data_IF_625532198864
#
_entry.id   IF_625532198864
#
_cell.length_a   1.000
_cell.length_b   1.000
_cell.length_c   1.000
_cell.angle_alpha   90.00
_cell.angle_beta   90.00
_cell.angle_gamma   90.00
#
_symmetry.space_group_name_H-M   'P 1'
#
loop_
_entity.id
_entity.type
_entity.pdbx_description
1 polymer ?
#
# COMPACT_ATOMS: atom_id res chain seq x y z
N UNK A 1 -12.91 31.87 -46.20
CA UNK A 1 -13.77 31.65 -44.81
C UNK A 1 -12.32 30.02 -44.46
N UNK A 2 -11.31 29.81 -43.95
CA UNK A 2 -10.00 29.54 -44.10
C UNK A 2 -10.75 27.82 -42.93
N UNK A 3 -10.89 26.49 -43.78
CA UNK A 3 -11.47 25.54 -42.97
C UNK A 3 -10.51 25.29 -41.91
N UNK A 4 -9.52 25.29 -42.10
CA UNK A 4 -8.12 24.46 -40.76
C UNK A 4 -8.67 25.35 -39.77
N UNK A 5 -8.83 26.60 -39.72
CA UNK A 5 -9.12 27.39 -38.54
C UNK A 5 -9.95 26.99 -37.62
N UNK A 6 -11.27 25.95 -38.29
CA UNK A 6 -12.48 25.65 -37.45
C UNK A 6 -12.40 24.68 -36.80
N UNK A 7 -11.28 23.70 -37.12
CA UNK A 7 -11.23 22.53 -36.53
C UNK A 7 -10.37 22.68 -35.69
N UNK A 8 -8.66 23.28 -36.04
CA UNK A 8 -7.98 23.74 -34.69
C UNK A 8 -8.92 24.27 -33.58
N UNK A 9 -10.07 24.97 -34.21
CA UNK A 9 -10.83 25.79 -33.09
C UNK A 9 -12.04 24.56 -32.21
N UNK A 10 -12.21 23.85 -32.81
CA UNK A 10 -13.07 22.83 -32.12
C UNK A 10 -12.44 21.38 -31.58
N UNK A 11 -10.84 21.44 -31.51
CA UNK A 11 -9.93 20.63 -30.88
C UNK A 11 -9.56 21.15 -29.91
N UNK A 12 -9.49 22.60 -29.73
CA UNK A 12 -9.06 23.66 -28.55
C UNK A 12 -10.45 23.75 -27.64
N UNK A 13 -11.25 23.51 -28.20
CA UNK A 13 -12.42 23.97 -27.12
C UNK A 13 -12.97 22.13 -26.37
N UNK A 14 -12.68 21.19 -27.31
CA UNK A 14 -12.69 20.01 -26.65
C UNK A 14 -11.69 19.72 -25.65
N UNK A 15 -10.46 20.33 -26.33
CA UNK A 15 -9.63 19.94 -24.87
C UNK A 15 -9.57 21.04 -24.18
N UNK A 16 -10.31 22.47 -24.09
CA UNK A 16 -10.20 23.65 -22.54
C UNK A 16 -11.41 22.38 -22.13
N UNK A 17 -12.91 22.02 -22.75
CA UNK A 17 -14.00 21.38 -22.16
C UNK A 17 -13.16 19.79 -20.99
N UNK A 18 -12.44 19.29 -21.80
CA UNK A 18 -11.79 17.94 -20.80
C UNK A 18 -10.46 19.02 -19.38
N UNK A 19 -9.85 19.96 -19.92
CA UNK A 19 -8.91 20.65 -18.84
C UNK A 19 -10.46 20.93 -17.74
N UNK A 20 -11.37 21.44 -18.28
CA UNK A 20 -11.79 22.15 -17.24
C UNK A 20 -12.36 21.09 -16.56
N UNK A 21 -13.35 20.33 -17.07
CA UNK A 21 -13.95 18.83 -16.21
C UNK A 21 -12.66 18.56 -15.20
N UNK A 22 -11.27 18.43 -15.79
CA UNK A 22 -10.18 17.99 -14.79
C UNK A 22 -9.80 18.69 -14.17
N UNK A 23 -10.16 20.38 -13.87
CA UNK A 23 -10.14 20.89 -13.15
C UNK A 23 -10.81 21.17 -11.77
N UNK A 24 -12.54 20.73 -12.49
CA UNK A 24 -13.02 20.82 -11.68
C UNK A 24 -13.63 19.43 -10.99
N UNK A 25 -12.50 17.99 -10.82
CA UNK A 25 -12.87 16.62 -10.61
C UNK A 25 -11.93 16.63 -9.27
N UNK A 26 -10.53 17.42 -9.64
CA UNK A 26 -9.23 17.30 -8.75
C UNK A 26 -9.78 17.50 -7.20
N UNK A 27 -10.43 19.11 -7.31
CA UNK A 27 -10.83 19.57 -6.12
C UNK A 27 -11.59 18.80 -5.39
N UNK A 28 -12.78 17.80 -6.11
CA UNK A 28 -13.78 17.00 -5.81
C UNK A 28 -13.33 16.03 -4.84
N UNK A 29 -12.20 15.35 -5.86
CA UNK A 29 -11.47 14.03 -5.08
C UNK A 29 -10.60 14.72 -3.91
N UNK A 30 -9.95 16.02 -3.93
CA UNK A 30 -9.62 15.85 -2.43
C UNK A 30 -10.22 16.35 -1.48
N UNK A 31 -11.37 16.74 -1.70
CA UNK A 31 -12.68 17.07 -0.52
C UNK A 31 -13.03 15.57 0.12
N UNK A 32 -13.16 14.65 -0.68
CA UNK A 32 -13.55 13.47 -0.77
C UNK A 32 -12.53 12.73 0.16
N UNK A 33 -11.26 13.03 0.06
CA UNK A 33 -10.45 12.48 1.21
C UNK A 33 -10.15 13.04 2.35
N UNK A 34 -10.76 14.30 2.69
CA UNK A 34 -10.52 14.31 4.18
C UNK A 34 -11.74 13.43 5.14
N UNK A 35 -12.08 12.49 4.85
CA UNK A 35 -12.85 11.36 5.66
C UNK A 35 -11.93 9.97 5.76
N UNK A 36 -10.60 9.88 5.11
CA UNK A 36 -10.03 9.02 5.11
C UNK A 36 -10.54 7.20 4.73
N UNK A 37 -11.96 7.35 4.20
CA UNK A 37 -12.29 6.27 4.05
C UNK A 37 -12.43 5.37 2.09
N UNK A 38 -10.82 6.43 1.65
CA UNK A 38 -10.63 6.11 0.07
C UNK A 38 -8.88 5.67 0.47
N UNK A 39 -8.65 4.92 -0.21
CA UNK A 39 -6.87 4.68 -0.36
C UNK A 39 -6.37 5.36 -0.88
N UNK A 40 -5.12 5.90 -0.63
CA UNK A 40 -4.42 6.24 -2.06
C UNK A 40 -4.25 6.06 -3.11
N UNK A 41 -4.23 5.00 -3.36
CA UNK A 41 -4.48 3.81 -3.95
C UNK A 41 -5.75 3.73 -5.39
N UNK A 42 -6.70 3.76 -4.35
CA UNK A 42 -7.91 4.21 -5.55
C UNK A 42 -8.02 5.01 -6.37
N UNK A 43 -7.34 6.70 -5.71
CA UNK A 43 -7.52 7.66 -6.28
C UNK A 43 -6.41 7.19 -7.46
N UNK A 44 -5.36 6.75 -7.39
CA UNK A 44 -3.94 6.49 -8.19
C UNK A 44 -4.37 5.48 -9.39
N UNK A 45 -5.67 4.75 -9.09
CA UNK A 45 -6.09 3.72 -10.27
C UNK A 45 -6.77 4.86 -10.54
N UNK A 46 -7.59 6.02 -10.40
CA UNK A 46 -8.98 6.28 -10.90
C UNK A 46 -8.08 7.65 -12.24
N UNK A 47 -6.94 8.15 -11.46
CA UNK A 47 -6.14 9.20 -12.13
C UNK A 47 -5.70 7.97 -13.43
N UNK A 48 -5.10 7.05 -13.29
CA UNK A 48 -4.44 6.43 -14.07
C UNK A 48 -5.57 5.69 -15.27
N UNK A 49 -6.38 5.62 -14.93
CA UNK A 49 -7.80 4.73 -15.63
C UNK A 49 -8.05 6.27 -16.39
N UNK A 50 -8.24 7.58 -16.12
CA UNK A 50 -8.62 8.52 -16.90
C UNK A 50 -7.59 9.14 -18.00
N UNK A 51 -6.41 8.99 -17.25
CA UNK A 51 -5.19 9.00 -18.50
C UNK A 51 -5.25 8.44 -19.55
N UNK A 52 -5.18 6.93 -19.15
CA UNK A 52 -4.62 5.99 -20.02
C UNK A 52 -5.93 6.08 -21.47
N UNK A 53 -7.37 6.50 -20.43
CA UNK A 53 -8.65 7.01 -21.48
C UNK A 53 -8.15 8.33 -22.54
N UNK A 54 -7.87 8.96 -21.91
CA UNK A 54 -7.37 10.14 -22.94
C UNK A 54 -6.05 9.91 -23.43
N UNK A 55 -5.44 8.93 -23.61
CA UNK A 55 -4.19 8.62 -23.85
C UNK A 55 -5.06 7.85 -25.63
N UNK A 56 -5.95 6.96 -25.46
CA UNK A 56 -6.68 6.31 -26.25
C UNK A 56 -7.36 6.99 -27.24
N UNK A 57 -8.05 7.93 -26.74
CA UNK A 57 -9.29 8.85 -27.38
C UNK A 57 -8.22 10.13 -28.01
N UNK A 58 -6.87 10.13 -28.04
CA UNK A 58 -6.58 11.05 -29.24
C UNK A 58 -5.48 9.67 -29.87
N UNK A 59 -5.34 8.57 -29.92
CA UNK A 59 -5.05 7.31 -30.36
C UNK A 59 -5.78 7.30 -31.62
N UNK A 60 -6.65 7.08 -31.54
CA UNK A 60 -7.64 6.52 -32.12
C UNK A 60 -8.22 7.74 -33.28
N UNK A 61 -8.63 9.02 -32.38
CA UNK A 61 -8.59 10.34 -33.64
C UNK A 61 -7.58 10.32 -34.43
N UNK A 62 -6.25 10.43 -33.76
CA UNK A 62 -5.19 10.44 -35.23
C UNK A 62 -5.40 9.49 -36.03
N UNK A 63 -5.34 7.76 -35.80
CA UNK A 63 -5.65 6.96 -36.42
C UNK A 63 -6.91 6.92 -37.73
N UNK A 64 -8.02 7.54 -37.47
CA UNK A 64 -9.16 7.99 -38.07
C UNK A 64 -8.82 8.97 -39.12
N UNK A 65 -8.45 10.15 -38.62
CA UNK A 65 -7.56 11.30 -39.66
C UNK A 65 -6.63 10.50 -40.61
N UNK A 66 -5.81 9.89 -39.68
CA UNK A 66 -4.47 9.66 -41.22
C UNK A 66 -5.07 8.64 -42.09
N UNK A 67 -6.28 7.64 -41.22
CA UNK A 67 -7.02 7.18 -42.65
C UNK A 67 -7.94 7.59 -43.85
N UNK A 68 -8.37 9.18 -43.20
CA UNK A 68 -9.32 9.85 -43.74
C UNK A 68 -8.34 10.37 -44.85
N UNK A 69 -7.17 11.25 -44.61
CA UNK A 69 -6.16 11.75 -45.39
C UNK A 69 -5.39 10.66 -46.07
N UNK A 70 -5.49 10.08 -46.05
CA UNK A 70 -5.31 8.99 -47.38
C UNK A 70 -5.88 8.64 -48.14
N UNK A 71 -6.96 8.26 -47.62
CA UNK A 71 -8.28 8.51 -49.08
C UNK A 71 -8.34 9.87 -49.73
N UNK A 72 -8.12 11.17 -49.61
CA UNK A 72 -7.48 12.11 -49.69
C UNK A 72 -6.26 12.29 -50.96
N UNK A 73 -5.46 11.37 -50.60
CA UNK A 73 -4.38 11.55 -51.30
C UNK A 73 -4.43 10.45 -52.29
N UNK A 74 -5.20 9.14 -52.22
CA UNK A 74 -5.46 8.52 -53.61
C UNK A 74 -6.64 9.16 -54.39
N UNK A 75 -7.24 10.29 -54.30
CA UNK A 75 -8.26 10.77 -54.71
C UNK A 75 -7.60 11.90 -55.96
N UNK A 76 -5.96 11.98 -55.60
CA UNK A 76 -5.53 13.25 -56.20
C UNK A 76 -5.01 12.53 -57.77
N UNK A 77 -5.84 12.52 -58.79
CA UNK A 77 -5.80 12.06 -60.37
C UNK A 77 -6.86 12.63 -60.84
N UNK A 78 -7.52 13.94 -61.16
CA UNK A 78 -8.29 14.00 -62.66
C UNK A 78 -9.81 14.56 -62.13
N UNK A 79 -10.06 14.99 -60.96
CA UNK A 79 -11.57 15.30 -60.61
C UNK A 79 -11.45 17.05 -60.80
N UNK A 80 -12.91 17.39 -61.56
CA UNK A 80 -13.20 18.94 -61.45
C UNK A 80 -12.93 19.42 -59.63
N UNK A 81 -13.30 20.98 -60.48
CA UNK A 81 -13.27 22.02 -58.75
C UNK A 81 -14.86 21.30 -57.98
N UNK A 82 -15.87 21.15 -58.69
CA UNK A 82 -16.51 20.97 -58.21
C UNK A 82 -17.03 19.64 -57.10
N UNK A 83 -16.70 18.65 -57.84
CA UNK A 83 -16.38 17.35 -57.48
C UNK A 83 -15.34 17.33 -56.11
N UNK A 84 -14.85 17.70 -55.74
CA UNK A 84 -13.98 18.55 -55.06
C UNK A 84 -14.79 19.07 -53.58
N UNK A 85 -15.85 19.94 -54.15
CA UNK A 85 -16.25 21.04 -53.18
C UNK A 85 -17.56 20.05 -52.46
N UNK A 86 -17.77 18.89 -53.77
CA UNK A 86 -18.87 17.48 -53.31
C UNK A 86 -18.61 17.13 -51.90
N UNK A 87 -17.55 16.38 -51.88
CA UNK A 87 -16.23 15.38 -51.42
C UNK A 87 -16.02 15.83 -50.24
N UNK A 88 -15.98 17.57 -50.24
CA UNK A 88 -15.42 17.79 -48.94
C UNK A 88 -16.85 18.55 -48.31
N UNK A 89 -17.98 18.40 -49.00
CA UNK A 89 -18.99 18.57 -48.09
C UNK A 89 -20.17 17.78 -47.25
N UNK A 90 -19.76 16.56 -48.16
CA UNK A 90 -20.08 15.17 -47.55
C UNK A 90 -19.35 14.21 -46.86
N UNK A 91 -18.48 14.98 -46.46
CA UNK A 91 -17.42 14.55 -45.26
C UNK A 91 -17.87 15.58 -43.81
N UNK A 92 -17.48 17.09 -44.15
CA UNK A 92 -18.31 17.31 -43.53
C UNK A 92 -18.99 17.25 -42.81
N UNK A 93 -20.32 16.72 -43.51
CA UNK A 93 -21.74 16.40 -43.00
C UNK A 93 -21.43 14.87 -41.99
N UNK A 94 -20.70 14.02 -42.34
CA UNK A 94 -20.60 12.76 -42.00
C UNK A 94 -19.54 13.20 -40.40
N UNK A 95 -18.64 14.12 -40.54
CA UNK A 95 -17.74 15.08 -39.15
C UNK A 95 -19.13 15.43 -38.46
N UNK A 96 -19.96 16.15 -38.76
CA UNK A 96 -20.92 16.46 -38.59
C UNK A 96 -21.76 15.62 -37.58
N UNK A 97 -22.31 15.13 -38.02
CA UNK A 97 -22.79 13.43 -37.73
C UNK A 97 -21.83 12.35 -36.56
N UNK A 98 -20.40 12.72 -36.76
CA UNK A 98 -19.65 11.90 -35.70
C UNK A 98 -19.78 12.78 -34.45
N UNK A 99 -19.93 14.36 -34.44
CA UNK A 99 -20.37 15.28 -32.90
C UNK A 99 -21.43 15.12 -32.40
N UNK A 100 -22.47 15.04 -32.64
CA UNK A 100 -23.54 14.25 -32.10
C UNK A 100 -23.30 13.07 -31.16
N UNK A 101 -22.97 13.18 -29.97
CA UNK A 101 -23.09 12.00 -28.50
C UNK A 101 -23.69 11.03 -29.25
N UNK A 102 -22.53 10.01 -29.39
CA UNK A 102 -23.35 8.86 -30.20
C UNK A 102 -23.97 8.01 -28.61
N UNK A 103 -25.40 7.67 -28.47
CA UNK A 103 -26.06 7.28 -27.34
C UNK A 103 -25.68 6.12 -26.87
N UNK A 104 -24.12 5.69 -27.20
CA UNK A 104 -23.91 4.43 -26.74
C UNK A 104 -22.67 4.93 -25.30
N UNK A 105 -22.48 6.14 -25.33
CA UNK A 105 -21.09 6.07 -24.50
C UNK A 105 -22.08 6.28 -22.69
N UNK A 106 -23.32 6.41 -22.73
CA UNK A 106 -24.13 6.85 -21.91
C UNK A 106 -24.33 5.02 -20.74
N UNK A 107 -23.94 3.90 -21.84
CA UNK A 107 -24.05 2.76 -20.76
C UNK A 107 -23.07 2.23 -20.02
N UNK A 108 -22.14 2.60 -20.31
CA UNK A 108 -20.60 2.08 -19.47
C UNK A 108 -20.51 3.05 -18.13
N UNK A 109 -20.36 4.99 -18.40
CA UNK A 109 -20.78 5.66 -17.71
C UNK A 109 -21.98 5.73 -16.55
N UNK A 110 -22.93 5.21 -17.08
CA UNK A 110 -24.14 4.97 -16.45
C UNK A 110 -23.88 3.84 -15.61
N UNK A 111 -23.66 2.62 -16.05
CA UNK A 111 -22.76 1.28 -15.22
C UNK A 111 -22.17 1.54 -14.05
N UNK A 112 -21.24 2.48 -14.08
CA UNK A 112 -19.57 2.48 -13.21
C UNK A 112 -20.39 3.40 -11.97
N UNK A 113 -21.36 4.64 -13.07
CA UNK A 113 -21.68 5.47 -11.44
C UNK A 113 -23.01 4.63 -10.75
N UNK A 114 -24.19 4.01 -11.48
CA UNK A 114 -24.78 2.87 -10.92
C UNK A 114 -23.75 2.01 -9.91
N UNK A 115 -22.79 1.15 -10.43
CA UNK A 115 -21.95 0.55 -9.43
C UNK A 115 -21.56 1.41 -8.13
N UNK A 116 -20.76 2.56 -8.46
CA UNK A 116 -20.53 3.19 -6.83
C UNK A 116 -21.34 3.96 -6.06
N UNK A 117 -22.79 4.15 -6.74
CA UNK A 117 -23.83 4.21 -6.27
C UNK A 117 -24.39 3.23 -5.21
N UNK A 118 -24.87 1.91 -5.97
CA UNK A 118 -24.99 0.88 -5.37
C UNK A 118 -23.46 0.35 -4.18
N UNK A 119 -22.57 0.51 -4.03
CA UNK A 119 -21.40 0.59 -3.70
C UNK A 119 -21.57 1.23 -2.29
N UNK A 120 -22.03 2.55 -2.07
CA UNK A 120 -21.79 3.79 -1.21
C UNK A 120 -22.99 3.02 -0.41
N UNK A 121 -24.01 2.79 -1.59
CA UNK A 121 -25.87 2.46 -0.57
C UNK A 121 -25.21 0.94 0.32
N UNK A 122 -24.69 0.46 -0.11
CA UNK A 122 -24.18 -0.91 0.02
C UNK A 122 -23.35 -0.80 1.76
N UNK A 123 -22.42 0.31 1.60
CA UNK A 123 -21.53 0.55 3.21
C UNK A 123 -22.18 1.47 4.12
N UNK A 124 -23.30 2.02 3.25
CA UNK A 124 -23.88 2.96 4.25
C UNK A 124 -25.24 1.74 5.30
N UNK A 125 -25.64 0.88 4.72
CA UNK A 125 -26.49 0.07 4.83
C UNK A 125 -26.26 -0.64 5.66
N UNK A 126 -24.64 -0.96 5.69
CA UNK A 126 -23.73 -2.07 6.75
C UNK A 126 -23.42 -1.05 7.47
N UNK A 127 -23.29 0.24 7.72
CA UNK A 127 -23.01 1.28 8.92
C UNK A 127 -23.87 1.27 9.63
N UNK A 128 -25.22 1.50 9.24
CA UNK A 128 -26.26 1.56 10.00
C UNK A 128 -27.03 0.36 11.00
N UNK A 129 -26.70 -0.92 10.12
CA UNK A 129 -26.80 -2.29 10.71
C UNK A 129 -25.57 -2.43 11.89
N UNK A 130 -24.56 -2.15 11.79
CA UNK A 130 -23.87 -1.75 13.19
C UNK A 130 -24.18 -1.31 13.84
N UNK A 131 -24.62 0.22 14.20
CA UNK A 131 -25.54 1.42 14.53
C UNK A 131 -26.36 0.12 14.99
N UNK A 132 -27.02 -0.30 14.80
CA UNK A 132 -28.60 -1.12 15.37
C UNK A 132 -28.14 -2.61 15.63
N UNK A 133 -26.98 -2.86 15.78
CA UNK A 133 -26.31 -4.22 16.32
C UNK A 133 -26.33 -3.60 17.91
N UNK A 134 -25.35 -2.27 17.48
CA UNK A 134 -24.34 -1.76 18.68
C UNK A 134 -25.55 -1.18 20.10
N UNK A 135 -27.18 -1.40 19.25
CA UNK A 135 -27.73 -0.59 20.45
C UNK A 135 -28.76 -2.08 20.64
N UNK A 136 -28.81 -2.84 20.07
CA UNK A 136 -29.53 -4.22 20.13
C UNK A 136 -29.03 -5.12 21.40
N UNK A 137 -27.88 -4.76 20.87
CA UNK A 137 -26.72 -5.78 21.67
C UNK A 137 -25.28 -5.58 22.44
N UNK A 138 -25.40 -3.95 23.32
CA UNK A 138 -24.46 -3.82 23.69
C UNK A 138 -23.31 -4.48 24.18
N UNK A 139 -23.14 -5.69 25.26
CA UNK A 139 -22.56 -6.33 25.48
C UNK A 139 -21.39 -6.98 24.26
N UNK A 140 -22.12 -7.42 23.19
CA UNK A 140 -21.39 -8.45 22.28
C UNK A 140 -20.48 -6.82 21.36
N UNK A 141 -20.91 -6.04 21.31
CA UNK A 141 -20.89 -5.11 20.43
C UNK A 141 -19.68 -4.12 21.23
N UNK A 142 -19.66 -4.15 22.41
CA UNK A 142 -18.22 -4.05 23.81
C UNK A 142 -17.35 -4.77 23.73
N UNK A 143 -17.71 -6.09 23.63
CA UNK A 143 -16.82 -6.97 23.63
C UNK A 143 -15.51 -7.02 22.39
N UNK A 144 -16.29 -6.86 20.90
CA UNK A 144 -15.89 -6.67 20.02
C UNK A 144 -15.51 -4.93 20.07
N UNK A 145 -15.65 -3.92 20.01
CA UNK A 145 -15.08 -2.40 20.35
C UNK A 145 -13.87 -2.80 20.82
N UNK A 146 -13.76 -3.57 22.45
CA UNK A 146 -12.63 -3.78 23.25
C UNK A 146 -11.44 -4.65 22.25
N UNK A 147 -11.66 -5.96 21.37
CA UNK A 147 -10.91 -6.53 21.20
C UNK A 147 -10.22 -5.71 19.67
N UNK A 148 -11.36 -4.39 18.84
CA UNK A 148 -10.33 -4.07 17.87
C UNK A 148 -9.51 -3.09 18.68
N UNK A 149 -9.86 -2.03 19.94
CA UNK A 149 -9.00 -0.99 20.43
C UNK A 149 -7.97 -1.31 21.13
N UNK A 150 -7.83 -2.67 21.74
CA UNK A 150 -7.40 -3.52 22.15
C UNK A 150 -5.84 -4.84 21.16
N UNK A 151 -6.37 -4.88 19.69
CA UNK A 151 -5.83 -4.89 18.76
C UNK A 151 -5.06 -3.97 18.29
N UNK A 152 -5.48 -3.22 17.83
CA UNK A 152 -4.85 -1.19 17.56
C UNK A 152 -4.17 -0.98 18.43
N UNK A 153 -4.05 -0.32 19.79
CA UNK A 153 -3.03 -0.64 20.80
C UNK A 153 -1.75 -1.22 21.11
N UNK A 154 -2.04 -2.93 20.73
CA UNK A 154 -1.00 -3.77 20.56
C UNK A 154 -0.11 -3.44 19.22
N UNK A 155 -0.92 -3.56 18.47
CA UNK A 155 -0.07 -3.33 16.89
C UNK A 155 0.49 -2.03 17.13
N UNK A 156 0.56 -0.94 17.68
CA UNK A 156 0.62 1.09 17.79
C UNK A 156 1.56 0.42 18.93
N UNK A 157 1.86 -0.41 20.12
CA UNK A 157 2.66 -0.57 20.62
C UNK A 157 3.49 -1.87 20.89
N UNK A 158 3.80 -2.36 19.75
CA UNK A 158 4.31 -2.92 18.74
C UNK A 158 6.18 -3.31 19.03
N UNK A 159 6.78 -3.96 19.09
CA UNK A 159 8.18 -2.97 19.65
C UNK A 159 9.66 -3.51 18.48
N UNK A 160 9.80 -2.80 18.30
CA UNK A 160 10.64 -2.71 16.69
C UNK A 160 12.93 -3.09 17.20
N UNK A 161 13.49 -3.49 16.19
CA UNK A 161 14.44 -3.96 16.49
C UNK A 161 15.24 -2.93 17.26
N UNK A 162 14.91 -1.55 17.06
CA UNK A 162 16.05 -0.72 18.02
C UNK A 162 15.48 -0.56 19.30
N UNK A 163 13.93 -0.45 19.60
CA UNK A 163 13.56 -0.63 21.00
C UNK A 163 14.61 -1.78 21.76
N UNK A 164 14.61 -2.91 21.22
CA UNK A 164 15.33 -4.41 21.22
C UNK A 164 17.05 -3.97 21.81
N UNK A 165 17.73 -3.03 20.85
CA UNK A 165 18.73 -2.90 20.77
C UNK A 165 19.20 -1.86 21.85
N UNK A 166 17.74 -0.82 22.38
CA UNK A 166 18.26 -0.21 23.42
C UNK A 166 18.33 -0.60 24.86
N UNK A 167 17.15 -1.72 25.37
CA UNK A 167 16.43 -2.10 26.30
C UNK A 167 17.57 -3.09 26.43
N UNK A 168 18.39 -4.09 25.50
CA UNK A 168 20.11 -4.83 25.72
C UNK A 168 21.30 -3.91 25.87
N UNK A 169 21.19 -2.69 25.83
CA UNK A 169 22.60 -1.60 26.46
C UNK A 169 21.93 -1.12 27.51
N UNK A 170 20.76 -1.17 27.95
CA UNK A 170 20.42 -0.59 29.31
C UNK A 170 20.27 -1.68 30.40
N UNK A 171 20.19 -3.21 29.70
CA UNK A 171 20.25 -4.61 30.45
C UNK A 171 21.99 -4.57 31.00
N UNK A 172 23.05 -4.25 29.81
CA UNK A 172 24.52 -4.72 29.73
C UNK A 172 24.96 -3.38 30.98
N UNK A 173 24.42 -2.36 30.45
CA UNK A 173 25.04 -0.71 32.06
C UNK A 173 24.62 -1.43 33.68
N UNK A 174 23.55 -2.11 33.41
CA UNK A 174 23.34 -2.55 34.47
C UNK A 174 23.86 -3.47 35.52
N UNK A 175 24.30 -4.81 34.57
CA UNK A 175 24.71 -5.97 34.68
C UNK A 175 25.96 -5.35 34.95
N UNK A 176 26.76 -4.54 34.24
CA UNK A 176 27.84 -3.72 34.43
C UNK A 176 28.32 -2.83 35.92
N UNK A 177 27.62 -1.90 36.48
CA UNK A 177 27.38 -1.95 37.61
C UNK A 177 26.98 -2.78 39.13
N UNK A 178 27.13 -3.80 38.48
CA UNK A 178 26.96 -4.84 39.96
C UNK A 178 28.56 -5.24 40.08
N UNK A 179 28.78 -5.79 40.78
CA UNK A 179 30.44 -6.75 40.86
C UNK A 179 30.50 -8.11 40.47
N UNK A 180 31.75 -8.71 39.73
CA UNK A 180 31.64 -9.88 39.22
C UNK A 180 31.14 -10.79 39.99
N UNK A 181 31.32 -10.79 40.93
CA UNK A 181 31.53 -11.88 42.11
C UNK A 181 29.92 -12.36 42.58
N UNK A 182 29.16 -10.95 42.36
CA UNK A 182 27.29 -11.48 42.54
C UNK A 182 26.45 -11.24 41.44
N UNK A 183 27.21 -11.12 40.23
CA UNK A 183 26.17 -11.31 39.36
C UNK A 183 26.13 -12.33 38.89
N UNK A 184 24.47 -12.21 37.96
CA UNK A 184 23.80 -14.11 37.87
C UNK A 184 24.19 -14.62 36.70
N UNK A 185 25.42 -15.16 36.78
CA UNK A 185 25.94 -16.15 35.45
C UNK A 185 24.91 -16.70 34.52
N UNK A 186 23.63 -16.46 34.71
CA UNK A 186 22.62 -16.92 33.70
C UNK A 186 22.44 -15.76 32.70
N UNK A 187 22.18 -14.75 33.53
CA UNK A 187 21.73 -13.30 32.89
C UNK A 187 23.08 -12.76 32.05
N UNK A 188 23.86 -13.09 32.52
CA UNK A 188 25.38 -12.39 32.01
C UNK A 188 25.44 -13.27 30.11
N UNK A 189 25.36 -14.25 30.55
CA UNK A 189 25.21 -15.46 29.64
C UNK A 189 24.55 -15.10 28.50
N UNK A 190 23.34 -14.57 28.62
CA UNK A 190 22.00 -14.38 27.79
C UNK A 190 22.19 -13.04 27.24
N UNK A 191 22.90 -12.12 28.10
CA UNK A 191 23.51 -10.82 27.45
C UNK A 191 24.27 -10.76 26.62
N UNK A 192 25.20 -11.38 27.11
CA UNK A 192 26.37 -11.58 26.23
C UNK A 192 26.14 -12.60 24.95
N UNK A 193 25.18 -13.57 24.63
CA UNK A 193 25.42 -14.15 23.68
C UNK A 193 23.78 -13.37 22.96
N UNK A 194 23.38 -12.69 23.65
CA UNK A 194 22.54 -11.57 22.37
C UNK A 194 23.32 -10.25 21.93
N UNK A 195 24.56 -10.00 22.43
CA UNK A 195 25.32 -9.40 21.97
C UNK A 195 25.93 -9.47 20.82
N UNK A 196 26.57 -10.78 21.11
CA UNK A 196 26.98 -11.62 19.94
C UNK A 196 26.46 -11.92 18.64
N UNK A 197 25.98 -12.02 18.62
CA UNK A 197 24.44 -12.37 17.73
C UNK A 197 24.48 -10.81 17.13
N UNK A 198 24.04 -9.67 17.82
CA UNK A 198 23.92 -8.52 16.96
C UNK A 198 25.24 -7.87 16.07
N UNK A 199 26.16 -8.00 17.11
CA UNK A 199 27.84 -8.00 16.49
C UNK A 199 28.04 -8.84 15.22
N UNK A 200 27.35 -9.95 14.92
CA UNK A 200 27.27 -10.85 14.24
C UNK A 200 26.56 -10.78 13.26
N UNK A 201 25.69 -10.02 13.15
CA UNK A 201 24.47 -9.26 12.51
C UNK A 201 23.74 -10.90 11.99
N UNK A 202 23.25 -11.48 13.12
CA UNK A 202 22.86 -12.88 12.94
C UNK A 202 21.04 -13.09 13.39
N UNK A 203 20.95 -11.59 14.48
CA UNK A 203 19.55 -11.42 15.02
C UNK A 203 18.67 -11.24 13.84
N UNK A 204 17.42 -11.69 13.61
CA UNK A 204 16.59 -10.87 12.84
C UNK A 204 15.13 -10.71 13.66
N UNK A 205 14.57 -9.77 13.17
CA UNK A 205 13.21 -9.45 13.11
C UNK A 205 11.95 -9.96 12.65
N UNK A 206 11.44 -10.34 13.27
CA UNK A 206 9.82 -10.73 12.57
C UNK A 206 8.88 -10.51 13.34
N UNK A 207 7.61 -9.35 12.55
CA UNK A 207 6.46 -8.74 12.81
C UNK A 207 5.60 -9.54 12.45
N UNK A 208 4.54 -10.47 13.26
CA UNK A 208 3.34 -10.31 13.14
C UNK A 208 2.28 -8.97 13.10
N UNK A 209 2.43 -8.08 13.12
CA UNK A 209 1.22 -6.85 13.57
C UNK A 209 1.52 -6.43 15.20
N UNK A 210 0.13 -7.65 16.01
CA UNK A 210 0.25 -7.67 17.17
C UNK A 210 1.10 -7.82 18.24
N UNK A 211 2.65 -8.96 18.11
CA UNK A 211 3.52 -9.14 18.53
C UNK A 211 4.52 -9.11 17.52
N UNK A 212 6.22 -9.34 18.09
CA UNK A 212 7.31 -9.35 17.38
C UNK A 212 7.96 -10.50 17.72
N UNK A 213 8.78 -11.22 17.05
CA UNK A 213 9.69 -12.22 17.31
C UNK A 213 10.64 -11.74 16.87
N UNK A 214 11.97 -12.43 17.96
CA UNK A 214 13.68 -12.02 17.65
C UNK A 214 14.26 -13.21 17.60
N UNK A 215 14.82 -13.47 16.28
CA UNK A 215 15.09 -15.49 16.12
C UNK A 215 16.48 -15.44 15.69
N UNK A 216 17.58 -16.14 15.86
CA UNK A 216 19.44 -16.52 15.33
C UNK A 216 18.81 -17.27 14.40
N UNK A 217 19.39 -16.66 13.41
CA UNK A 217 19.99 -17.14 12.13
C UNK A 217 21.45 -18.05 12.05
N UNK A 218 22.18 -18.64 11.36
CA UNK A 218 23.19 -19.62 11.40
C UNK A 218 23.64 -18.30 10.60
N UNK A 219 23.85 -17.80 9.74
CA UNK A 219 24.46 -16.75 9.04
C UNK A 219 24.28 -15.61 9.16
N UNK A 220 25.11 -14.51 8.86
CA UNK A 220 24.74 -12.53 8.42
C UNK A 220 23.66 -12.52 7.57
N UNK A 221 23.34 -11.24 7.36
CA UNK A 221 22.22 -11.16 6.25
C UNK A 221 23.22 -10.39 5.36
N UNK A 222 24.51 -10.45 5.36
CA UNK A 222 25.46 -9.79 4.07
C UNK A 222 26.34 -11.08 3.46
N UNK A 223 25.87 -12.78 4.09
CA UNK A 223 26.87 -13.57 3.78
C UNK A 223 26.82 -13.83 2.49
N UNK A 224 27.41 -14.06 1.83
CA UNK A 224 27.42 -14.65 0.37
C UNK A 224 28.19 -16.30 0.38
N UNK A 225 28.76 -16.65 1.38
CA UNK A 225 29.11 -17.82 0.96
C UNK A 225 27.97 -19.22 0.31
N UNK A 226 28.46 -19.92 0.03
CA UNK A 226 27.76 -21.40 -0.42
C UNK A 226 26.85 -21.78 1.11
N UNK A 227 27.69 -21.85 2.27
CA UNK A 227 26.83 -22.60 3.22
C UNK A 227 25.30 -21.37 3.48
N UNK A 228 25.04 -19.92 3.41
CA UNK A 228 24.55 -18.82 3.22
C UNK A 228 23.16 -18.90 2.36
N UNK A 229 23.97 -19.05 1.46
CA UNK A 229 22.74 -19.56 0.14
C UNK A 229 22.39 -20.59 -0.22
N UNK A 230 22.74 -21.57 0.11
CA UNK A 230 21.76 -23.07 -0.14
C UNK A 230 21.43 -23.30 0.82
N UNK A 231 19.41 -23.51 -0.16
CA UNK A 231 18.51 -23.61 0.47
C UNK A 231 18.36 -24.75 1.47
N UNK A 232 19.22 -25.95 0.96
CA UNK A 232 19.13 -27.48 1.80
C UNK A 232 19.79 -27.25 3.28
N UNK A 233 20.68 -26.16 3.25
CA UNK A 233 21.20 -25.80 4.54
C UNK A 233 20.56 -24.63 5.20
N UNK A 234 19.22 -24.04 4.73
CA UNK A 234 18.47 -23.44 5.75
C UNK A 234 17.92 -23.79 6.94
N UNK A 235 17.29 -23.69 8.11
CA UNK A 235 17.00 -24.18 8.98
C UNK A 235 16.14 -24.64 8.61
N UNK A 236 15.11 -25.81 9.03
CA UNK A 236 13.79 -26.41 8.68
C UNK A 236 12.71 -25.16 9.93
N UNK A 237 11.63 -24.97 9.33
CA UNK A 237 10.57 -24.38 10.05
C UNK A 237 10.40 -25.10 10.94
N UNK A 238 10.49 -26.36 11.44
CA UNK A 238 9.88 -27.29 12.67
C UNK A 238 11.12 -26.89 13.63
N UNK A 239 12.13 -26.52 13.24
CA UNK A 239 13.13 -26.07 14.53
C UNK A 239 13.51 -24.90 14.94
N UNK A 240 12.38 -23.89 14.11
CA UNK A 240 12.78 -22.62 14.19
C UNK A 240 12.59 -22.17 15.94
N UNK A 241 11.16 -22.99 16.46
CA UNK A 241 10.89 -23.04 17.74
C UNK A 241 11.96 -22.75 18.80
N UNK A 242 13.35 -23.78 18.74
CA UNK A 242 14.58 -23.52 19.68
C UNK A 242 15.46 -22.25 19.46
N UNK A 243 15.03 -21.33 18.40
CA UNK A 243 16.22 -20.68 17.72
C UNK A 243 15.12 -19.05 18.07
N UNK A 244 14.07 -19.08 19.53
CA UNK A 244 13.44 -17.72 19.44
C UNK A 244 14.26 -17.54 20.66
N UNK A 245 14.84 -16.17 19.69
CA UNK A 245 15.74 -15.45 21.00
C UNK A 245 14.83 -14.80 21.91
N UNK A 246 13.75 -13.89 21.35
CA UNK A 246 12.75 -13.19 22.13
C UNK A 246 11.37 -12.95 21.44
N UNK A 247 10.72 -12.63 22.49
CA UNK A 247 8.97 -11.95 22.11
C UNK A 247 8.99 -10.80 22.33
N UNK A 248 8.25 -10.42 21.54
CA UNK A 248 8.63 -8.60 21.91
C UNK A 248 6.64 -8.39 22.10
N UNK A 249 6.09 -7.89 22.99
CA UNK A 249 4.53 -7.88 22.85
C UNK A 249 4.74 -6.23 23.90
N UNK A 250 3.98 -5.10 23.34
CA UNK A 250 2.98 -4.31 24.35
C UNK A 250 4.94 -3.43 24.57
N UNK A 251 5.52 -3.09 23.79
CA UNK A 251 6.70 -2.30 23.96
C UNK A 251 7.74 -3.10 25.23
N UNK A 252 7.63 -4.60 25.12
CA UNK A 252 8.79 -5.19 26.22
C UNK A 252 9.27 -5.98 25.52
N UNK A 253 10.26 -6.78 25.49
CA UNK A 253 10.85 -8.13 25.21
C UNK A 253 11.00 -8.79 26.23
N UNK A 254 10.08 -9.78 26.72
CA UNK A 254 9.79 -10.75 27.95
C UNK A 254 11.07 -11.59 27.78
N UNK A 255 11.23 -12.19 27.22
CA UNK A 255 12.30 -12.99 27.86
C UNK A 255 13.31 -12.71 28.10
N UNK A 256 13.98 -11.28 27.59
CA UNK A 256 15.36 -10.70 27.80
C UNK A 256 14.94 -9.80 29.58
N UNK A 257 13.46 -9.46 29.66
CA UNK A 257 13.08 -8.65 31.07
C UNK A 257 13.04 -9.63 32.19
N UNK A 258 12.62 -11.49 31.80
CA UNK A 258 12.83 -12.10 32.83
C UNK A 258 13.62 -12.79 33.12
N UNK A 259 14.91 -12.76 32.20
CA UNK A 259 16.27 -13.43 32.70
C UNK A 259 17.30 -12.39 32.98
N UNK A 260 16.38 -10.64 33.32
CA UNK A 260 17.14 -10.03 34.11
C UNK A 260 16.47 -9.57 35.50
N UNK A 261 15.51 -10.97 35.80
CA UNK A 261 15.13 -10.96 37.06
C UNK A 261 16.40 -11.66 37.82
N UNK A 262 16.43 -11.06 38.82
CA UNK A 262 17.12 -11.09 40.12
C UNK A 262 18.79 -11.37 39.50
N UNK A 263 19.23 -10.21 38.74
CA UNK A 263 20.65 -10.30 37.70
C UNK A 263 21.47 -9.80 38.69
N UNK A 264 21.66 -9.58 40.06
CA UNK A 264 22.58 -9.27 40.91
C UNK A 264 22.38 -10.03 41.98
N UNK A 265 22.09 -11.42 42.17
CA UNK A 265 22.25 -12.76 42.96
C UNK A 265 22.57 -13.34 42.39
N UNK A 266 23.83 -14.10 42.79
CA UNK A 266 24.58 -15.29 42.53
C UNK A 266 24.09 -16.58 43.01
N UNK A 267 23.79 -17.25 42.96
CA UNK A 267 23.27 -18.26 43.68
C UNK A 267 23.94 -19.56 43.96
N UNK A 268 26.00 -19.33 43.35
CA UNK A 268 26.83 -19.96 43.45
C UNK A 268 27.35 -19.58 44.57
N UNK A 269 27.17 -17.96 44.85
CA UNK A 269 27.83 -17.65 46.44
C UNK A 269 27.30 -18.62 47.96
N UNK A 270 25.50 -19.09 47.37
CA UNK A 270 25.19 -19.39 48.58
C UNK A 270 25.08 -21.29 48.54
N UNK A 271 25.58 -22.18 47.61
CA UNK A 271 25.44 -23.18 47.27
C UNK A 271 26.43 -23.80 48.02
N UNK A 272 27.13 -22.95 48.96
CA UNK A 272 28.98 -23.57 49.80
C UNK A 272 28.13 -23.20 51.16
N UNK A 273 27.26 -22.57 51.65
CA UNK A 273 27.34 -22.83 53.17
C UNK A 273 25.40 -23.72 53.22
#
# INVERSE_FOLDING_TARGET
>A
MNPKTNLDQQIEESTQNASDIHEEVTPLLSRINLHGVITQSMIEDAEKSVNDYMRDSRRDKGKTLKKHMSVLRSSGRGGSLHDKIKTLKTLTDRLHKLDSPKKSEGTIFKRWGMYWKNLYKDYKEAAVDVVTECKERPIKSTIYGLGLAGGYYCIKNNPDERSYREDLLINEMKLTQVGESTRNPESIKHVNLMKDCINTNTLRRFTLGIFSIMWIDNSSKNCTSYKCTCNYLKPQIISLHERIADVGFINKWWILDRKMIDYDINNDEFANT
#
